data_IF_001995972658
#
_entry.id   IF_001995972658
#
_cell.length_a   1.000
_cell.length_b   1.000
_cell.length_c   1.000
_cell.angle_alpha   90.00
_cell.angle_beta   90.00
_cell.angle_gamma   90.00
#
_symmetry.space_group_name_H-M   'P 1'
#
loop_
_entity.id
_entity.type
_entity.pdbx_description
1 polymer ?
#
# COMPACT_ATOMS: atom_id res chain seq x y z
N UNK A 1 18.57 15.48 47.41
CA UNK A 1 17.74 14.63 47.46
C UNK A 1 16.59 14.38 46.16
N UNK A 2 16.33 13.39 45.47
CA UNK A 2 15.07 12.83 45.17
C UNK A 2 13.42 13.32 45.14
N UNK A 3 13.09 13.87 43.71
CA UNK A 3 11.99 13.72 43.36
C UNK A 3 11.61 14.19 41.85
N UNK A 4 11.24 12.66 41.31
CA UNK A 4 10.13 12.14 40.20
C UNK A 4 10.58 13.24 39.08
N UNK A 5 12.08 12.77 38.26
CA UNK A 5 12.23 12.71 36.23
C UNK A 5 11.49 11.46 36.51
N UNK A 6 10.31 11.35 36.02
CA UNK A 6 9.72 10.10 35.09
C UNK A 6 8.72 10.00 34.63
N UNK A 7 8.14 11.21 34.12
CA UNK A 7 6.93 11.33 33.52
C UNK A 7 6.75 11.85 31.76
N UNK A 8 7.73 11.06 30.88
CA UNK A 8 7.85 11.04 29.75
C UNK A 8 8.47 10.19 28.71
N UNK A 9 7.85 9.10 28.54
CA UNK A 9 8.60 7.66 27.52
C UNK A 9 6.98 7.14 27.40
N UNK A 10 6.14 7.45 26.60
CA UNK A 10 5.12 6.56 25.94
C UNK A 10 4.38 7.40 24.80
N UNK A 11 5.11 7.81 23.84
CA UNK A 11 4.16 8.45 22.39
C UNK A 11 5.16 7.78 21.19
N UNK A 12 6.29 7.04 20.97
CA UNK A 12 7.16 7.02 19.66
C UNK A 12 6.76 5.76 18.81
N UNK A 13 5.37 5.05 19.09
CA UNK A 13 5.40 3.93 18.35
C UNK A 13 3.71 4.89 17.42
N UNK A 14 3.16 5.72 17.29
CA UNK A 14 1.81 5.75 16.58
C UNK A 14 2.14 5.75 15.20
N UNK A 15 3.46 6.13 14.37
CA UNK A 15 3.60 6.54 12.63
C UNK A 15 3.59 5.43 12.04
N UNK A 16 3.47 4.40 11.95
CA UNK A 16 3.28 2.64 11.79
C UNK A 16 1.78 2.06 10.96
N UNK A 17 1.17 2.86 11.42
CA UNK A 17 0.12 2.22 11.70
C UNK A 17 -0.95 2.61 10.58
N UNK A 18 -0.55 3.60 9.92
CA UNK A 18 -1.60 4.30 8.97
C UNK A 18 -1.83 3.79 7.50
N UNK A 19 -0.73 2.90 7.28
CA UNK A 19 -0.14 2.27 5.70
C UNK A 19 -0.70 1.40 5.44
N UNK A 20 -1.89 0.34 6.45
CA UNK A 20 -2.20 -0.51 6.75
C UNK A 20 -3.79 -0.67 5.66
N UNK A 21 -4.47 0.73 6.13
CA UNK A 21 -5.98 0.89 6.12
C UNK A 21 -5.95 1.14 4.44
N UNK A 22 -4.67 1.51 3.50
CA UNK A 22 -5.16 2.16 1.98
C UNK A 22 -4.93 0.89 1.23
N UNK A 23 -4.55 -0.36 1.05
CA UNK A 23 -4.99 -1.80 0.65
C UNK A 23 -6.03 -1.79 -0.25
N UNK A 24 -7.35 -1.82 0.82
CA UNK A 24 -8.67 -2.02 0.04
C UNK A 24 -8.64 -0.62 -0.91
N UNK A 25 -8.37 0.84 -0.31
CA UNK A 25 -8.74 1.61 -0.99
C UNK A 25 -7.77 1.82 -2.47
N UNK A 26 -7.17 1.41 -2.27
CA UNK A 26 -5.89 1.22 -3.88
C UNK A 26 -6.77 -0.07 -4.51
N UNK A 27 -7.05 -1.10 -4.13
CA UNK A 27 -7.73 -2.03 -4.76
C UNK A 27 -9.28 -1.83 -5.30
N UNK A 28 -10.00 -1.19 -4.42
CA UNK A 28 -11.33 -0.35 -5.37
C UNK A 28 -10.87 0.87 -6.15
N UNK A 29 -10.04 1.10 -5.28
CA UNK A 29 -9.46 2.11 -7.17
C UNK A 29 -8.94 1.43 -8.30
N UNK A 30 -8.31 0.70 -8.42
CA UNK A 30 -7.93 -0.01 -9.33
C UNK A 30 -9.40 -0.65 -10.23
N UNK A 31 -9.95 -1.53 -9.41
CA UNK A 31 -11.46 -2.06 -9.89
C UNK A 31 -12.36 -0.87 -10.38
N UNK A 32 -12.35 0.23 -10.00
CA UNK A 32 -13.16 1.71 -10.94
C UNK A 32 -12.85 1.99 -11.96
N UNK A 33 -11.07 2.09 -11.49
CA UNK A 33 -10.11 2.73 -13.16
C UNK A 33 -10.31 1.60 -14.06
N UNK A 34 -10.93 -0.17 -13.89
CA UNK A 34 -10.73 -0.83 -15.10
C UNK A 34 -12.45 -1.05 -15.30
N UNK A 35 -13.06 -0.53 -14.71
CA UNK A 35 -14.30 -0.48 -15.02
C UNK A 35 -14.54 0.58 -16.28
N UNK A 36 -13.73 1.74 -15.86
CA UNK A 36 -14.32 2.46 -17.02
C UNK A 36 -13.50 2.14 -18.24
N UNK A 37 -13.00 0.94 -18.52
CA UNK A 37 -11.96 0.64 -19.52
C UNK A 37 -11.60 0.79 -20.18
N UNK A 38 -10.31 1.61 -19.65
CA UNK A 38 -9.15 2.48 -19.92
C UNK A 38 -8.49 1.65 -21.49
N UNK A 39 -8.54 2.18 -22.19
CA UNK A 39 -7.52 1.97 -23.35
C UNK A 39 -5.87 1.55 -23.08
N UNK A 40 -5.97 0.43 -22.50
CA UNK A 40 -4.74 -0.19 -22.51
C UNK A 40 -3.87 -1.53 -23.51
N UNK A 41 -2.50 -1.36 -23.71
CA UNK A 41 -2.14 -2.74 -24.00
C UNK A 41 -2.66 -4.27 -23.31
N UNK A 42 -2.39 -5.02 -24.27
CA UNK A 42 -2.90 -6.59 -23.55
C UNK A 42 -2.06 -6.66 -22.87
N UNK A 43 -0.46 -6.63 -22.70
CA UNK A 43 0.26 -7.02 -21.69
C UNK A 43 0.19 -5.69 -20.28
N UNK A 44 -0.26 -4.62 -20.65
CA UNK A 44 -0.87 -3.29 -19.47
C UNK A 44 -1.82 -4.30 -18.90
N UNK A 45 -2.85 -4.75 -19.74
CA UNK A 45 -4.43 -4.97 -19.38
C UNK A 45 -4.09 -6.15 -18.39
N UNK A 46 -2.94 -7.15 -18.57
CA UNK A 46 -2.40 -8.50 -17.71
C UNK A 46 -2.12 -8.23 -16.50
N UNK A 47 -0.99 -7.01 -16.81
CA UNK A 47 -0.08 -6.66 -15.73
C UNK A 47 -1.17 -5.84 -14.53
N UNK A 48 -1.67 -5.23 -14.64
CA UNK A 48 -2.85 -4.24 -13.92
C UNK A 48 -3.80 -5.58 -13.18
N UNK A 49 -4.80 -6.41 -13.74
CA UNK A 49 -5.21 -7.45 -12.97
C UNK A 49 -4.33 -8.96 -12.56
N UNK A 50 -2.91 -8.59 -13.02
CA UNK A 50 -2.61 -9.89 -12.04
C UNK A 50 -1.48 -9.12 -10.54
N UNK A 51 -1.61 -8.01 -10.68
CA UNK A 51 -1.11 -7.14 -9.82
C UNK A 51 -2.12 -6.75 -8.70
N UNK A 52 -3.30 -6.52 -8.85
CA UNK A 52 -4.78 -6.47 -8.59
C UNK A 52 -4.40 -7.42 -7.69
N UNK A 53 -4.87 -8.76 -8.25
CA UNK A 53 -5.06 -10.32 -7.57
C UNK A 53 -4.18 -10.41 -6.55
N UNK A 54 -2.68 -10.44 -7.12
CA UNK A 54 -1.57 -10.59 -6.24
C UNK A 54 -1.63 -9.53 -4.85
N UNK A 55 -2.32 -8.47 -5.17
CA UNK A 55 -2.27 -7.43 -3.97
C UNK A 55 -3.16 -8.04 -2.77
N UNK A 56 -4.52 -8.22 -3.68
CA UNK A 56 -5.65 -8.73 -2.74
C UNK A 56 -4.75 -10.22 -1.71
N UNK A 57 -4.44 -11.28 -2.39
CA UNK A 57 -3.67 -12.33 -2.16
C UNK A 57 -3.23 -11.69 -0.86
N UNK A 58 -2.20 -10.76 -1.23
CA UNK A 58 -1.03 -10.90 0.02
C UNK A 58 -1.88 -9.91 1.15
N UNK A 59 -2.54 -9.15 1.02
CA UNK A 59 -3.19 -8.42 2.21
C UNK A 59 -4.10 -9.75 3.30
N UNK A 60 -5.19 -10.33 2.47
CA UNK A 60 -5.28 -11.62 2.82
C UNK A 60 -4.83 -12.39 3.87
N UNK A 61 -2.88 -12.68 3.37
CA UNK A 61 -2.11 -13.11 4.23
C UNK A 61 -1.55 -12.07 5.26
N UNK A 62 -1.80 -10.89 5.33
CA UNK A 62 -1.35 -9.65 6.25
C UNK A 62 -0.15 -9.49 5.70
N UNK A 63 0.41 -9.99 4.64
CA UNK A 63 1.90 -9.24 4.28
C UNK A 63 1.33 -7.85 3.56
N UNK A 64 0.99 -6.82 4.42
CA UNK A 64 0.61 -5.13 3.53
C UNK A 64 1.65 -4.60 2.81
N UNK A 65 2.80 -4.81 2.66
CA UNK A 65 3.82 -4.22 2.63
C UNK A 65 3.95 -4.55 1.07
N UNK A 66 3.56 -5.88 1.29
CA UNK A 66 3.99 -6.62 -0.38
C UNK A 66 2.95 -6.11 -1.29
N UNK A 67 1.63 -6.31 -0.41
CA UNK A 67 0.64 -5.84 -1.49
C UNK A 67 0.54 -4.50 -1.86
N UNK A 68 1.04 -3.20 -0.79
CA UNK A 68 1.03 -1.92 -1.13
C UNK A 68 1.78 -1.80 -2.34
N UNK A 69 3.12 -2.39 -2.51
CA UNK A 69 4.15 -2.56 -3.53
C UNK A 69 3.15 -3.14 -4.72
N UNK A 70 2.65 -4.49 -4.64
CA UNK A 70 1.77 -4.75 -6.17
C UNK A 70 0.89 -4.04 -6.42
N UNK A 71 0.34 -3.81 -5.34
CA UNK A 71 -0.83 -2.65 -6.08
C UNK A 71 -0.53 -1.30 -7.03
N UNK A 72 0.82 -0.62 -6.46
CA UNK A 72 1.13 0.22 -6.87
C UNK A 72 1.42 0.32 -8.21
N UNK A 73 2.27 -1.28 -8.57
CA UNK A 73 1.99 -1.09 -10.45
C UNK A 73 1.01 -1.43 -10.76
N UNK A 74 0.08 -1.80 -10.74
CA UNK A 74 -0.93 -1.28 -11.30
C UNK A 74 -1.76 -0.37 -11.49
N UNK A 75 -1.80 1.06 -10.24
CA UNK A 75 -2.07 2.11 -10.22
C UNK A 75 -1.07 3.46 -11.23
N UNK A 76 -0.08 2.88 -11.36
CA UNK A 76 1.26 3.42 -12.28
C UNK A 76 0.85 2.92 -13.46
N UNK A 77 0.21 2.33 -13.97
CA UNK A 77 0.01 1.69 -15.33
C UNK A 77 -1.42 2.41 -15.71
N UNK A 78 -2.87 2.40 -14.64
CA UNK A 78 -3.60 3.00 -14.37
C UNK A 78 -3.55 4.77 -14.82
N UNK A 79 -2.63 5.10 -14.13
CA UNK A 79 -1.96 6.63 -14.15
C UNK A 79 -3.31 6.90 -13.00
N UNK A 80 -3.42 6.47 -11.94
CA UNK A 80 -4.19 6.74 -10.56
C UNK A 80 -3.45 6.62 -9.13
N UNK A 81 -3.46 7.76 -8.47
CA UNK A 81 -2.68 8.32 -7.47
C UNK A 81 -2.49 6.83 -6.64
N UNK A 82 -1.00 6.31 -6.55
CA UNK A 82 -1.12 5.14 -5.59
C UNK A 82 -0.73 5.91 -4.14
N UNK A 83 -0.88 5.15 -2.86
CA UNK A 83 0.01 5.87 -1.68
C UNK A 83 1.38 5.18 -1.85
N UNK A 84 2.40 5.95 -1.36
CA UNK A 84 3.50 6.17 -2.08
C UNK A 84 4.15 4.69 -1.56
N UNK A 85 4.87 3.60 -2.59
CA UNK A 85 5.30 2.99 -1.98
C UNK A 85 6.46 3.07 -1.02
N UNK A 86 6.02 2.45 0.14
CA UNK A 86 6.95 2.56 1.19
C UNK A 86 8.83 2.40 0.77
N UNK A 87 9.40 3.20 0.98
CA UNK A 87 10.98 3.61 0.39
C UNK A 87 11.84 2.69 1.54
N UNK A 88 11.98 1.19 0.67
CA UNK A 88 13.10 0.15 1.31
C UNK A 88 14.01 0.80 1.63
N UNK A 89 14.58 1.59 2.61
CA UNK A 89 15.06 2.25 3.44
C UNK A 89 15.53 2.42 4.70
N UNK A 90 15.97 1.02 5.29
CA UNK A 90 16.60 0.73 6.30
C UNK A 90 17.62 -0.83 5.80
N UNK A 91 18.55 0.20 5.31
CA UNK A 91 20.36 -1.04 5.15
C UNK A 91 20.72 -0.19 6.60
N UNK A 92 20.65 -1.54 7.49
CA UNK A 92 21.46 -1.43 8.52
C UNK A 92 22.64 -1.15 8.46
#
# INVERSE_FOLDING_TARGET
MKRSISLGVALLFAAGTAMAMHCPADMKAIDEALAKKPTLSEADAKTVKDARAKGEMLHKEGKHQESVDELAKAMKILKIGAAAPAEKGVKK
#
